data_IF_354532348406
#
_entry.id   IF_354532348406
#
_cell.length_a   1.000
_cell.length_b   1.000
_cell.length_c   1.000
_cell.angle_alpha   90.00
_cell.angle_beta   90.00
_cell.angle_gamma   90.00
#
_symmetry.space_group_name_H-M   'P 1'
#
loop_
_entity.id
_entity.type
_entity.pdbx_description
1 polymer ?
#
# COMPACT_ATOMS: atom_id res chain seq x y z
N UNK A 1 2.54 -0.03 17.43
CA UNK A 1 2.50 0.61 16.14
C UNK A 1 3.21 2.14 15.95
N UNK A 2 4.22 2.14 15.58
CA UNK A 2 3.84 3.84 15.40
C UNK A 2 3.81 4.34 14.11
N UNK A 3 2.64 5.08 14.46
CA UNK A 3 2.02 6.06 12.90
C UNK A 3 2.57 7.12 12.92
N UNK A 4 3.52 7.75 12.11
CA UNK A 4 3.88 9.16 11.87
C UNK A 4 3.07 9.66 10.81
N UNK A 5 2.33 10.41 11.11
CA UNK A 5 1.45 11.94 10.52
C UNK A 5 2.60 12.67 9.69
N UNK A 6 3.43 12.64 8.95
CA UNK A 6 3.77 14.10 8.12
C UNK A 6 3.13 15.22 7.91
N UNK A 7 3.19 16.23 7.53
CA UNK A 7 2.12 17.52 7.14
C UNK A 7 3.66 18.80 7.19
N UNK A 8 3.70 18.37 6.15
CA UNK A 8 4.62 19.66 4.97
C UNK A 8 4.01 21.02 4.83
N UNK A 9 4.21 22.01 5.52
CA UNK A 9 3.45 23.37 5.37
C UNK A 9 4.92 24.21 4.02
N UNK A 10 3.77 24.17 3.23
CA UNK A 10 4.94 24.87 2.49
C UNK A 10 3.63 26.41 1.79
N UNK A 11 4.39 27.28 1.66
CA UNK A 11 3.72 28.44 0.53
C UNK A 11 2.77 28.06 -0.15
N UNK A 12 2.69 27.08 -0.78
CA UNK A 12 2.16 26.51 -1.79
C UNK A 12 0.79 25.88 -1.81
N UNK A 13 -0.32 26.17 -2.22
CA UNK A 13 -1.82 26.15 -2.31
C UNK A 13 -1.97 24.50 -2.24
N UNK A 14 -1.37 23.47 -2.24
CA UNK A 14 -1.58 21.97 -1.93
C UNK A 14 -0.47 21.36 -1.07
N UNK A 15 -1.56 20.80 0.04
CA UNK A 15 -1.11 20.08 1.00
C UNK A 15 -0.84 18.40 0.25
N UNK A 16 0.26 17.68 1.05
CA UNK A 16 0.40 16.26 1.19
C UNK A 16 0.54 15.83 2.34
N UNK A 17 -0.20 14.84 2.47
CA UNK A 17 -0.31 13.63 4.10
C UNK A 17 -0.07 12.91 3.69
N UNK A 18 0.45 12.07 4.53
CA UNK A 18 1.33 10.74 4.52
C UNK A 18 1.11 10.22 5.22
N UNK A 19 1.25 8.97 6.22
CA UNK A 19 0.85 7.97 6.85
C UNK A 19 1.77 7.15 6.92
N UNK A 20 2.73 7.02 7.82
CA UNK A 20 3.64 5.99 7.57
C UNK A 20 3.66 4.78 8.95
N UNK A 21 3.45 3.56 8.50
CA UNK A 21 3.25 3.08 9.25
C UNK A 21 4.86 1.54 9.20
N UNK A 22 5.48 1.31 10.50
CA UNK A 22 6.59 0.30 10.07
C UNK A 22 5.67 -0.84 10.06
N UNK A 23 5.66 -1.09 9.14
CA UNK A 23 5.59 -2.38 8.41
C UNK A 23 5.53 -3.36 7.08
N UNK A 24 5.97 -4.12 6.59
CA UNK A 24 6.89 -4.11 5.27
C UNK A 24 6.92 -5.62 5.31
N UNK A 25 7.69 -5.88 4.19
CA UNK A 25 8.09 -7.74 3.97
C UNK A 25 8.85 -8.61 5.34
N UNK A 26 9.94 -7.28 6.17
CA UNK A 26 10.76 -7.89 6.92
C UNK A 26 9.56 -8.71 8.00
N UNK A 27 8.21 -8.17 8.27
CA UNK A 27 7.30 -8.62 9.35
C UNK A 27 6.23 -9.58 9.02
N UNK A 28 6.72 -10.46 7.33
CA UNK A 28 6.15 -11.26 7.22
C UNK A 28 6.33 -12.72 7.62
N UNK A 29 5.36 -13.78 7.97
CA UNK A 29 5.77 -14.94 8.61
C UNK A 29 5.70 -15.93 7.18
N UNK A 30 6.83 -16.87 7.03
CA UNK A 30 6.57 -17.98 5.71
C UNK A 30 4.92 -18.08 5.31
N UNK A 31 3.70 -18.12 6.61
CA UNK A 31 2.38 -17.94 6.26
C UNK A 31 1.78 -17.13 4.76
N UNK A 32 2.55 -15.77 5.84
CA UNK A 32 1.57 -14.52 5.18
C UNK A 32 3.19 -13.79 4.24
N UNK A 33 3.32 -14.39 3.47
CA UNK A 33 4.51 -14.16 2.76
C UNK A 33 4.22 -13.47 1.02
N UNK A 34 3.96 -12.32 1.05
CA UNK A 34 3.24 -11.43 0.27
C UNK A 34 2.20 -10.70 0.48
N UNK A 35 1.95 -10.65 1.90
CA UNK A 35 0.44 -10.34 2.33
C UNK A 35 1.09 -8.53 1.93
N UNK A 36 1.92 -7.84 2.39
CA UNK A 36 2.49 -6.64 2.31
C UNK A 36 2.03 -6.14 0.60
N UNK A 37 2.76 -6.24 -0.28
CA UNK A 37 1.97 -6.06 -1.45
C UNK A 37 0.57 -6.02 -2.06
N UNK A 38 -0.02 -7.07 -1.39
CA UNK A 38 -1.56 -6.73 -1.41
C UNK A 38 -2.09 -6.44 -0.69
N UNK A 39 -1.94 -5.72 0.89
CA UNK A 39 -2.07 -4.67 1.61
C UNK A 39 -1.91 -3.83 1.04
N UNK A 40 -1.09 -3.38 -0.08
CA UNK A 40 -1.24 -2.20 -0.56
C UNK A 40 -2.05 -1.99 -1.92
N UNK A 41 -2.36 -2.85 -2.61
CA UNK A 41 -3.07 -2.77 -3.45
C UNK A 41 -4.63 -2.56 -2.43
N UNK A 42 -4.87 -3.50 -1.45
CA UNK A 42 -6.03 -3.10 -0.84
C UNK A 42 -6.56 -2.01 -0.24
N UNK A 43 -4.69 -0.89 0.08
CA UNK A 43 -4.89 0.22 1.02
C UNK A 43 -6.28 1.13 0.79
N UNK A 44 -6.87 1.80 -0.20
CA UNK A 44 -7.80 2.33 -1.00
C UNK A 44 -9.10 1.38 -1.37
N UNK A 45 -9.16 0.39 -0.77
CA UNK A 45 -10.74 -0.36 -0.72
C UNK A 45 -11.59 -0.38 0.18
N UNK A 46 -12.79 -0.78 0.07
CA UNK A 46 -13.88 -0.40 0.97
C UNK A 46 -13.12 -0.67 2.93
N UNK A 47 -14.08 0.03 3.07
CA UNK A 47 -13.91 0.48 4.93
C UNK A 47 -15.21 -0.31 5.28
N UNK A 48 -14.84 -0.31 6.53
CA UNK A 48 -16.43 -0.44 7.62
C UNK A 48 -17.19 0.69 7.61
N UNK A 49 -16.75 1.98 7.09
CA UNK A 49 -17.91 2.90 7.12
C UNK A 49 -18.30 3.59 5.41
N UNK A 50 -16.87 3.15 4.47
CA UNK A 50 -17.22 3.86 3.55
C UNK A 50 -16.84 2.50 2.22
N UNK A 51 -17.70 2.68 1.51
CA UNK A 51 -17.48 1.60 0.30
C UNK A 51 -16.57 2.38 -0.47
N UNK A 52 -16.08 1.37 -1.50
CA UNK A 52 -14.66 1.50 -2.27
C UNK A 52 -15.34 2.78 -3.77
N UNK A 53 -16.36 2.51 -4.07
CA UNK A 53 -16.84 3.51 -4.66
C UNK A 53 -17.14 5.23 -4.10
N UNK A 54 -17.45 4.76 -3.01
CA UNK A 54 -17.78 6.26 -1.88
C UNK A 54 -15.99 6.50 -1.72
N UNK A 55 -15.37 6.13 -1.70
CA UNK A 55 -13.74 6.78 -0.90
C UNK A 55 -13.25 6.68 -2.59
N UNK A 56 -13.47 6.60 -3.69
CA UNK A 56 -13.29 6.73 -5.13
C UNK A 56 -13.74 8.48 -5.39
N UNK A 57 -14.91 8.76 -4.91
CA UNK A 57 -15.63 9.78 -5.48
C UNK A 57 -15.26 11.09 -4.23
N UNK A 58 -15.13 10.45 -3.19
CA UNK A 58 -14.75 11.87 -2.28
C UNK A 58 -13.26 12.31 -2.72
N UNK A 59 -12.20 11.10 -3.12
CA UNK A 59 -11.20 11.79 -3.45
C UNK A 59 -11.87 12.72 -5.42
N UNK A 60 -11.84 12.37 -5.66
CA UNK A 60 -12.49 12.81 -7.01
C UNK A 60 -13.03 14.09 -6.88
N UNK A 61 -14.18 14.57 -6.18
CA UNK A 61 -14.48 15.27 -5.70
C UNK A 61 -13.83 16.19 -5.05
N UNK A 62 -12.82 15.82 -4.15
CA UNK A 62 -11.84 17.07 -4.10
C UNK A 62 -11.15 17.46 -4.67
N UNK A 63 -10.77 16.78 -5.82
CA UNK A 63 -9.62 16.62 -7.06
C UNK A 63 -8.67 16.38 -6.07
N UNK A 64 -8.43 15.57 -4.89
CA UNK A 64 -7.26 14.89 -4.60
C UNK A 64 -6.71 13.54 -5.39
N UNK A 65 -5.59 13.36 -5.01
CA UNK A 65 -5.25 11.98 -5.45
C UNK A 65 -4.19 11.17 -4.26
N UNK A 66 -4.76 9.65 -4.23
CA UNK A 66 -4.20 9.13 -3.42
C UNK A 66 -3.09 7.55 -3.45
N UNK A 67 -2.07 7.70 -3.05
CA UNK A 67 -1.02 6.76 -3.07
C UNK A 67 -0.58 5.87 -2.40
N UNK A 68 -0.32 4.29 -2.21
CA UNK A 68 0.41 3.66 -1.24
C UNK A 68 1.18 3.08 -2.36
N UNK A 69 2.28 2.94 -1.00
CA UNK A 69 3.60 2.32 -0.79
C UNK A 69 3.83 1.15 -0.29
N UNK A 70 4.34 -0.24 -0.27
CA UNK A 70 5.12 -0.72 0.06
C UNK A 70 6.40 -0.95 0.28
N UNK A 71 7.33 -0.86 1.02
CA UNK A 71 8.56 -0.98 1.14
C UNK A 71 8.79 -2.25 2.26
N UNK A 72 10.32 -3.05 2.13
CA UNK A 72 10.57 -4.00 3.19
C UNK A 72 10.44 -3.81 4.34
N UNK A 73 10.58 -2.00 4.90
CA UNK A 73 10.52 -1.73 6.25
C UNK A 73 9.38 -0.90 6.39
N UNK A 74 8.60 -0.32 5.73
CA UNK A 74 7.67 0.22 6.06
C UNK A 74 6.95 0.66 5.05
N UNK A 75 5.41 1.01 5.47
CA UNK A 75 4.81 1.05 4.49
C UNK A 75 3.61 2.59 4.32
N UNK A 76 3.77 3.28 3.29
CA UNK A 76 3.91 4.86 3.29
C UNK A 76 1.62 4.86 2.58
N UNK A 77 0.73 5.52 3.17
CA UNK A 77 0.17 5.63 2.53
C UNK A 77 -0.54 7.37 2.48
N UNK A 78 -0.66 7.83 1.34
CA UNK A 78 -0.28 9.44 0.77
C UNK A 78 -1.26 9.86 0.13
N UNK A 79 -1.76 10.93 0.57
CA UNK A 79 -3.04 11.48 0.05
C UNK A 79 -2.10 13.06 -0.38
N UNK A 80 -2.55 13.45 -1.30
CA UNK A 80 -2.39 14.83 -2.22
C UNK A 80 -3.78 15.97 -2.62
N UNK A 81 -4.16 16.84 -2.15
CA UNK A 81 -4.83 17.72 -2.69
C UNK A 81 -4.91 19.32 -2.06
N UNK A 82 -5.78 20.04 -2.32
CA UNK A 82 -5.99 21.39 -2.08
C UNK A 82 -5.95 21.71 -0.23
N UNK A 83 -5.13 22.48 0.37
CA UNK A 83 -5.38 22.89 1.67
C UNK A 83 -6.26 23.13 2.73
N UNK A 84 -7.43 23.31 1.54
CA UNK A 84 -9.02 23.98 2.41
C UNK A 84 -9.32 22.40 2.74
N UNK A 85 -9.32 21.39 2.31
CA UNK A 85 -9.98 19.94 2.45
C UNK A 85 -8.94 19.22 3.11
N UNK A 86 -7.67 19.66 3.68
CA UNK A 86 -7.32 19.02 4.96
C UNK A 86 -7.84 18.24 6.15
N UNK A 87 -9.08 18.81 6.68
CA UNK A 87 -9.39 17.56 7.44
C UNK A 87 -10.13 16.22 6.90
N UNK A 88 -10.80 15.99 5.48
CA UNK A 88 -11.36 14.97 5.02
C UNK A 88 -10.19 14.48 4.69
N UNK A 89 -8.84 15.15 4.37
CA UNK A 89 -8.03 14.39 3.31
C UNK A 89 -7.48 13.38 4.89
N UNK A 90 -7.48 13.77 6.06
CA UNK A 90 -7.07 13.00 7.34
C UNK A 90 -7.69 12.21 7.88
N UNK A 91 -9.42 12.42 7.90
CA UNK A 91 -10.63 11.58 8.12
C UNK A 91 -10.89 10.28 7.19
N UNK A 92 -10.33 10.49 5.36
CA UNK A 92 -10.21 9.23 4.66
C UNK A 92 -9.24 8.81 5.03
N UNK A 93 -7.61 9.41 5.49
CA UNK A 93 -6.53 8.02 5.70
C UNK A 93 -6.81 7.80 6.54
N UNK A 94 -7.43 7.95 7.86
CA UNK A 94 -7.02 7.23 8.78
C UNK A 94 -8.30 6.27 8.91
N UNK A 95 -9.44 6.64 8.29
CA UNK A 95 -10.50 5.34 8.26
C UNK A 95 -9.63 4.32 7.01
N UNK A 96 -9.52 4.92 6.02
CA UNK A 96 -8.66 3.43 5.32
C UNK A 96 -7.25 2.70 5.89
N UNK A 97 -7.15 2.92 6.78
CA UNK A 97 -5.81 2.33 7.37
C UNK A 97 -6.14 1.90 8.72
N UNK A 98 -6.73 2.41 9.58
CA UNK A 98 -7.85 1.54 10.72
C UNK A 98 -9.03 0.98 10.32
N UNK A 99 -9.62 0.75 10.10
CA UNK A 99 -10.77 -0.02 9.56
C UNK A 99 -11.37 -0.25 8.04
N UNK A 100 -9.82 -1.00 7.40
CA UNK A 100 -10.21 -1.43 5.95
C UNK A 100 -10.98 -3.41 6.38
N UNK A 101 -11.88 -3.31 5.43
CA UNK A 101 -12.59 -4.53 4.89
C UNK A 101 -12.06 -5.20 3.95
N UNK A 102 -12.17 -6.31 3.82
CA UNK A 102 -11.43 -7.18 2.94
C UNK A 102 -12.66 -8.19 2.47
N UNK A 103 -13.05 -7.69 1.62
CA UNK A 103 -14.47 -8.44 0.70
C UNK A 103 -13.71 -9.39 -0.22
N UNK A 104 -14.17 -10.49 -0.14
CA UNK A 104 -13.81 -11.92 -0.83
C UNK A 104 -13.97 -11.54 -2.17
N UNK A 105 -14.70 -10.73 -3.00
CA UNK A 105 -14.75 -10.42 -4.20
C UNK A 105 -13.65 -9.35 -4.42
N UNK A 106 -13.31 -8.23 -4.08
CA UNK A 106 -12.30 -7.38 -4.70
C UNK A 106 -10.70 -7.73 -4.21
N UNK A 107 -10.66 -8.29 -2.92
CA UNK A 107 -9.67 -9.62 -2.58
C UNK A 107 -8.96 -10.67 -3.41
N UNK A 108 -9.95 -11.21 -3.96
CA UNK A 108 -9.85 -11.83 -5.47
C UNK A 108 -9.83 -11.37 -6.84
N UNK A 109 -10.23 -10.51 -6.69
CA UNK A 109 -9.59 -9.11 -7.90
C UNK A 109 -8.49 -8.77 -8.25
N UNK A 110 -8.16 -8.32 -6.25
CA UNK A 110 -6.81 -7.72 -6.68
C UNK A 110 -5.66 -8.57 -6.58
N UNK A 111 -5.93 -10.07 -6.48
CA UNK A 111 -5.01 -11.29 -5.85
C UNK A 111 -4.85 -11.57 -7.71
N UNK A 112 -5.67 -11.22 -8.86
CA UNK A 112 -5.57 -11.81 -10.23
C UNK A 112 -4.78 -10.49 -10.53
N UNK A 113 -4.83 -9.49 -10.28
CA UNK A 113 -4.19 -8.56 -10.80
C UNK A 113 -2.13 -8.38 -10.44
N UNK A 114 -2.49 -8.97 -8.63
CA UNK A 114 -1.22 -9.25 -8.64
C UNK A 114 -0.33 -9.99 -9.06
N UNK A 115 -1.10 -11.48 -9.63
CA UNK A 115 -0.66 -12.24 -9.96
C UNK A 115 -0.10 -11.90 -11.65
N UNK A 116 -0.75 -11.58 -12.40
CA UNK A 116 -0.21 -10.60 -13.16
C UNK A 116 0.86 -9.80 -13.31
N UNK A 117 1.02 -8.60 -12.38
CA UNK A 117 2.22 -8.05 -11.93
C UNK A 117 3.49 -8.87 -12.28
N UNK A 118 3.26 -9.80 -10.89
CA UNK A 118 4.24 -10.84 -10.39
C UNK A 118 4.91 -11.38 -11.83
N UNK A 119 4.05 -11.92 -13.00
CA UNK A 119 4.45 -12.98 -13.88
C UNK A 119 4.89 -11.44 -14.91
N UNK A 120 4.55 -10.21 -15.26
CA UNK A 120 5.49 -9.32 -15.71
C UNK A 120 6.90 -9.12 -15.19
N UNK A 121 7.16 -9.07 -13.80
CA UNK A 121 7.57 -8.61 -13.31
C UNK A 121 9.17 -9.45 -13.35
N UNK A 122 8.65 -10.88 -14.09
CA UNK A 122 9.70 -11.68 -13.82
C UNK A 122 10.68 -11.71 -15.08
N UNK A 123 9.66 -10.71 -16.51
CA UNK A 123 10.46 -10.44 -17.98
C UNK A 123 11.49 -9.36 -17.35
N UNK A 124 11.19 -8.87 -16.41
CA UNK A 124 12.18 -7.63 -16.04
C UNK A 124 13.56 -8.05 -15.59
N UNK A 125 14.63 -8.07 -15.94
CA UNK A 125 15.85 -8.41 -15.58
C UNK A 125 16.41 -7.97 -14.76
N UNK A 126 16.28 -6.53 -14.73
CA UNK A 126 16.78 -5.78 -13.73
C UNK A 126 16.56 -5.62 -12.10
N UNK A 127 14.95 -6.05 -12.51
CA UNK A 127 14.49 -6.18 -11.15
C UNK A 127 14.22 -7.06 -10.36
N UNK A 128 14.59 -8.52 -11.12
CA UNK A 128 14.98 -9.81 -10.87
C UNK A 128 16.45 -9.73 -10.26
N UNK A 129 16.89 -9.11 -10.67
CA UNK A 129 18.54 -8.96 -10.30
C UNK A 129 19.05 -8.64 -8.92
N UNK A 130 18.24 -7.42 -8.70
CA UNK A 130 18.05 -6.61 -7.37
C UNK A 130 17.50 -7.28 -6.17
N UNK A 131 16.24 -8.55 -6.04
CA UNK A 131 15.48 -8.99 -5.78
C UNK A 131 16.79 -10.40 -5.07
N UNK A 132 16.88 -10.97 -6.39
CA UNK A 132 18.38 -11.76 -6.33
C UNK A 132 19.55 -11.50 -5.31
N UNK A 133 19.80 -10.29 -5.27
CA UNK A 133 21.44 -9.13 -5.04
C UNK A 133 20.94 -9.54 -3.28
N UNK A 134 19.49 -9.37 -3.09
CA UNK A 134 18.73 -9.12 -1.56
C UNK A 134 18.41 -10.36 -1.43
N UNK A 135 18.30 -10.92 -1.53
CA UNK A 135 17.99 -12.68 -1.69
C UNK A 135 19.33 -13.49 -1.04
N UNK A 136 20.51 -13.08 -1.50
CA UNK A 136 21.69 -13.88 -1.33
C UNK A 136 22.50 -12.91 -0.56
N UNK A 137 22.61 -11.21 -0.32
CA UNK A 137 23.24 -10.51 -0.12
C UNK A 137 22.87 -10.62 1.83
N UNK A 138 21.46 -10.98 2.26
CA UNK A 138 20.83 -10.73 3.36
C UNK A 138 20.54 -11.96 4.19
N UNK A 139 21.27 -12.61 4.90
CA UNK A 139 20.61 -13.57 5.48
C UNK A 139 19.30 -13.35 6.19
N UNK A 140 17.86 -14.08 6.80
CA UNK A 140 17.02 -13.24 7.37
C UNK A 140 15.97 -13.04 6.81
N UNK A 141 15.25 -12.06 7.72
CA UNK A 141 13.79 -11.09 7.15
C UNK A 141 14.16 -10.55 6.02
N UNK A 142 15.59 -10.07 5.65
CA UNK A 142 15.66 -8.77 4.49
C UNK A 142 16.10 -9.27 3.49
N UNK A 143 15.95 -10.88 3.47
CA UNK A 143 16.08 -11.46 2.33
C UNK A 143 15.24 -11.99 1.17
N UNK A 144 13.71 -11.64 2.45
CA UNK A 144 12.26 -12.07 1.23
C UNK A 144 12.35 -10.94 0.47
N UNK A 145 11.67 -11.71 -0.80
CA UNK A 145 11.14 -10.81 -2.10
C UNK A 145 9.93 -10.04 -1.72
N UNK A 146 9.60 -8.99 -2.14
CA UNK A 146 8.64 -7.74 -2.07
C UNK A 146 7.61 -8.46 -3.24
N UNK A 147 8.07 -9.49 -4.18
CA UNK A 147 6.95 -10.00 -5.54
C UNK A 147 6.95 -11.63 -5.08
N UNK A 148 6.84 -11.62 -3.80
CA UNK A 148 6.81 -13.14 -4.26
C UNK A 148 4.82 -13.65 -4.24
N UNK A 149 5.18 -15.54 -5.11
CA UNK A 149 3.68 -15.74 -5.49
C UNK A 149 3.44 -16.51 -4.32
N UNK A 150 4.18 -16.78 -3.50
CA UNK A 150 3.68 -18.20 -2.19
C UNK A 150 2.41 -17.83 -1.72
N UNK A 151 1.75 -17.13 -1.42
CA UNK A 151 0.58 -16.77 -0.94
C UNK A 151 -0.69 -17.17 -1.88
N UNK A 152 -0.47 -17.31 -3.41
CA UNK A 152 -0.98 -17.16 -4.30
C UNK A 152 -1.23 -18.90 -5.18
N UNK A 153 -0.47 -19.94 -4.55
CA UNK A 153 -0.70 -21.12 -4.72
C UNK A 153 -0.84 -22.11 -3.78
N UNK A 154 -1.71 -21.66 -2.71
CA UNK A 154 -2.93 -22.36 -1.62
C UNK A 154 -4.26 -21.75 -2.28
#
# INVERSE_FOLDING_TARGET
>A
MACELHLKHHRIPVASIGLYVDCGSIYESPATFGATHLLERMAFKSTRNRSHLRVVREVEAIGGSVQSSASREQMGYTYDALKTYLPEMVELLIDCVRNPVFLDWEFNEQLQKVKAEISEASKNPQGLLFEAIHSVGFFWCFGKSSFSSRIFNR
#
